data_IF_133833330323
#
_entry.id   IF_133833330323
#
_cell.length_a   1.000
_cell.length_b   1.000
_cell.length_c   1.000
_cell.angle_alpha   90.00
_cell.angle_beta   90.00
_cell.angle_gamma   90.00
#
_symmetry.space_group_name_H-M   'P 1'
#
loop_
_entity.id
_entity.type
_entity.pdbx_description
1 polymer ?
#
# COMPACT_ATOMS: atom_id res chain seq x y z
N UNK A 1 29.41 -15.74 23.74
CA UNK A 1 29.85 -16.10 22.20
C UNK A 1 28.07 -15.80 21.67
N UNK A 2 27.44 -15.35 21.72
CA UNK A 2 26.27 -16.32 21.90
C UNK A 2 25.03 -14.60 21.50
N UNK A 3 25.31 -13.87 20.67
CA UNK A 3 24.56 -12.69 20.16
C UNK A 3 24.61 -11.71 19.18
N UNK A 4 24.80 -12.52 18.18
CA UNK A 4 24.55 -12.71 16.92
C UNK A 4 23.71 -13.25 15.29
N UNK A 5 22.72 -13.97 16.03
CA UNK A 5 21.48 -14.99 15.18
C UNK A 5 20.41 -14.48 16.07
N UNK A 6 19.85 -13.35 16.51
CA UNK A 6 18.49 -12.71 16.30
C UNK A 6 18.48 -11.37 15.74
N UNK A 7 19.01 -11.08 14.86
CA UNK A 7 18.98 -10.21 14.02
C UNK A 7 18.56 -10.01 12.65
N UNK A 8 18.59 -11.37 12.29
CA UNK A 8 18.08 -11.71 10.49
C UNK A 8 16.45 -11.64 10.59
N UNK A 9 15.82 -12.00 11.45
CA UNK A 9 14.34 -12.22 11.40
C UNK A 9 13.28 -10.94 11.04
N UNK A 10 13.62 -9.66 11.60
CA UNK A 10 12.89 -8.52 11.59
C UNK A 10 12.72 -8.02 10.30
N UNK A 11 13.75 -8.21 8.95
CA UNK A 11 13.39 -7.62 8.04
C UNK A 11 12.44 -7.93 6.62
N UNK A 12 12.39 -9.02 7.22
CA UNK A 12 10.91 -9.34 6.20
C UNK A 12 9.58 -10.06 6.98
N UNK A 13 9.11 -8.80 6.99
CA UNK A 13 7.43 -8.83 7.01
C UNK A 13 7.04 -7.56 8.03
N UNK A 14 6.83 -6.82 6.49
CA UNK A 14 6.25 -5.58 7.31
C UNK A 14 5.78 -5.04 5.69
N UNK A 15 4.72 -5.66 5.16
CA UNK A 15 3.66 -4.98 4.11
C UNK A 15 2.74 -4.40 5.07
N UNK A 16 2.39 -2.91 4.97
CA UNK A 16 1.55 -2.65 5.80
C UNK A 16 0.23 -3.15 5.29
N UNK A 17 -0.85 -4.14 6.12
CA UNK A 17 -1.95 -4.44 6.24
C UNK A 17 -2.81 -3.19 5.85
N UNK A 18 -3.17 -2.40 4.49
CA UNK A 18 -4.51 -2.30 4.83
C UNK A 18 -5.45 -2.67 4.02
N UNK A 19 -5.72 -3.61 5.10
CA UNK A 19 -7.64 -3.79 4.64
C UNK A 19 -8.31 -3.75 6.61
N UNK A 20 -9.14 -3.03 6.64
CA UNK A 20 -9.78 -2.42 7.95
C UNK A 20 -10.56 -4.06 7.83
N UNK A 21 -10.52 -5.25 8.49
CA UNK A 21 -11.46 -6.23 8.71
C UNK A 21 -12.52 -5.45 9.64
N UNK A 22 -14.28 -5.59 9.41
CA UNK A 22 -15.39 -6.01 10.09
C UNK A 22 -15.06 -8.00 10.35
N UNK A 23 -14.81 -7.90 11.68
CA UNK A 23 -15.27 -9.21 12.02
C UNK A 23 -16.05 -9.85 12.50
N UNK A 24 -17.43 -10.11 12.28
CA UNK A 24 -18.19 -11.03 13.29
C UNK A 24 -18.24 -13.01 12.52
N UNK A 25 -18.25 -13.46 13.44
CA UNK A 25 -18.93 -14.49 12.85
C UNK A 25 -17.60 -15.80 12.49
N UNK A 26 -16.18 -15.37 12.08
CA UNK A 26 -15.39 -16.22 11.80
C UNK A 26 -15.51 -17.38 10.32
N UNK A 27 -15.74 -16.55 9.15
CA UNK A 27 -15.67 -16.79 7.72
C UNK A 27 -15.64 -15.45 6.81
N UNK A 28 -14.15 -15.19 6.25
CA UNK A 28 -14.47 -14.67 5.10
C UNK A 28 -15.15 -14.69 4.10
N UNK A 29 -16.65 -15.20 3.95
CA UNK A 29 -17.46 -15.51 3.13
C UNK A 29 -18.13 -14.62 2.67
N UNK A 30 -17.80 -13.44 1.87
CA UNK A 30 -18.89 -13.21 0.56
C UNK A 30 -19.24 -14.33 -0.27
N UNK A 31 -20.07 -14.78 0.38
CA UNK A 31 -20.26 -15.59 -0.73
C UNK A 31 -20.19 -15.91 -1.70
N UNK A 32 -19.16 -15.96 -3.16
CA UNK A 32 -19.24 -16.22 -4.53
C UNK A 32 -19.97 -17.49 -4.44
N UNK A 33 -20.89 -16.96 -5.11
CA UNK A 33 -22.00 -17.97 -5.46
C UNK A 33 -21.20 -19.51 -5.82
N UNK A 34 -21.70 -20.81 -6.03
CA UNK A 34 -21.65 -21.88 -6.19
C UNK A 34 -20.50 -21.92 -7.76
N UNK A 35 -21.65 -21.66 -8.18
CA UNK A 35 -21.22 -21.84 -10.10
C UNK A 35 -19.94 -20.87 -10.02
N UNK A 36 -19.26 -20.16 -9.42
CA UNK A 36 -18.02 -19.24 -9.28
C UNK A 36 -16.43 -20.12 -8.72
N UNK A 37 -17.09 -21.40 -8.24
CA UNK A 37 -16.07 -21.36 -7.12
C UNK A 37 -14.85 -22.65 -7.48
N UNK A 38 -15.04 -22.30 -9.11
CA UNK A 38 -13.81 -23.19 -9.84
C UNK A 38 -13.77 -22.54 -10.87
N UNK A 39 -14.01 -21.03 -10.80
CA UNK A 39 -12.89 -19.92 -12.03
C UNK A 39 -11.11 -20.19 -11.60
N UNK A 40 -11.13 -20.42 -12.77
CA UNK A 40 -9.40 -20.05 -12.77
C UNK A 40 -9.07 -18.48 -13.31
N UNK A 41 -8.01 -17.89 -13.34
CA UNK A 41 -7.51 -16.77 -14.20
C UNK A 41 -7.78 -17.14 -15.44
N UNK A 42 -7.61 -17.98 -16.33
CA UNK A 42 -7.99 -18.32 -17.64
C UNK A 42 -9.33 -17.97 -18.58
N UNK A 43 -10.40 -18.13 -17.38
CA UNK A 43 -11.59 -18.29 -17.33
C UNK A 43 -11.99 -15.93 -17.28
N UNK A 44 -10.63 -15.57 -17.19
CA UNK A 44 -11.48 -13.91 -17.37
C UNK A 44 -11.42 -13.46 -18.58
N UNK A 45 -12.29 -12.62 -18.65
CA UNK A 45 -12.48 -12.09 -19.60
C UNK A 45 -11.86 -11.72 -20.80
N UNK A 46 -11.08 -10.59 -20.06
CA UNK A 46 -10.14 -9.78 -20.59
C UNK A 46 -8.56 -10.33 -20.12
N UNK A 47 -7.39 -9.64 -20.80
CA UNK A 47 -5.99 -10.17 -20.68
C UNK A 47 -5.98 -8.64 -19.54
N UNK A 48 -5.99 -8.18 -19.32
CA UNK A 48 -6.02 -6.79 -18.15
C UNK A 48 -6.95 -7.76 -16.37
N UNK A 49 -7.91 -8.26 -16.58
CA UNK A 49 -8.39 -9.09 -15.72
C UNK A 49 -8.35 -10.02 -15.56
N UNK A 50 -6.98 -10.68 -16.34
CA UNK A 50 -6.60 -12.13 -16.20
C UNK A 50 -4.62 -12.14 -15.00
N UNK A 51 -4.54 -10.59 -15.70
CA UNK A 51 -3.44 -10.35 -14.57
C UNK A 51 -3.57 -9.74 -13.63
N UNK A 52 -4.77 -9.11 -13.30
CA UNK A 52 -4.81 -8.80 -12.24
C UNK A 52 -5.70 -10.54 -10.55
N UNK A 53 -6.12 -11.27 -11.40
CA UNK A 53 -6.53 -12.34 -10.74
C UNK A 53 -5.24 -13.49 -10.75
N UNK A 54 -4.24 -13.14 -11.79
CA UNK A 54 -2.67 -13.81 -11.44
C UNK A 54 -1.80 -13.26 -10.21
N UNK A 55 -2.38 -11.99 -9.94
CA UNK A 55 -1.12 -11.38 -9.43
C UNK A 55 -2.14 -11.04 -7.69
N UNK A 56 -3.24 -11.16 -7.90
CA UNK A 56 -4.29 -10.66 -6.95
C UNK A 56 -5.19 -11.68 -6.12
N UNK A 57 -5.43 -12.16 -7.29
CA UNK A 57 -6.47 -13.40 -6.83
C UNK A 57 -7.81 -13.39 -7.81
N UNK A 58 -8.52 -14.39 -8.13
CA UNK A 58 -9.72 -14.28 -9.15
C UNK A 58 -10.46 -13.51 -8.24
N UNK A 59 -10.51 -14.00 -6.88
CA UNK A 59 -11.69 -13.55 -5.95
C UNK A 59 -11.99 -11.62 -5.87
N UNK A 60 -10.75 -11.17 -5.97
CA UNK A 60 -10.64 -9.67 -6.01
C UNK A 60 -10.97 -9.12 -7.34
N UNK A 61 -10.95 -9.77 -8.77
CA UNK A 61 -11.51 -9.95 -10.13
C UNK A 61 -12.81 -9.72 -9.66
N UNK A 62 -13.68 -10.75 -8.96
CA UNK A 62 -15.31 -10.79 -9.02
C UNK A 62 -15.53 -9.94 -8.27
N UNK A 63 -14.96 -9.41 -7.48
CA UNK A 63 -15.19 -8.27 -6.62
C UNK A 63 -15.33 -7.09 -7.72
N UNK A 64 -14.13 -6.69 -8.21
CA UNK A 64 -14.36 -5.68 -9.06
C UNK A 64 -15.38 -5.46 -10.45
N UNK A 65 -15.76 -7.01 -10.60
CA UNK A 65 -16.76 -6.95 -11.66
C UNK A 65 -17.92 -7.00 -11.16
N UNK A 66 -18.43 -7.23 -9.94
CA UNK A 66 -19.55 -7.15 -9.53
C UNK A 66 -19.99 -5.87 -8.99
N UNK A 67 -18.67 -5.18 -8.64
CA UNK A 67 -18.89 -4.13 -7.39
C UNK A 67 -19.00 -2.92 -8.24
N UNK A 68 -18.44 -2.80 -9.55
CA UNK A 68 -17.96 -1.66 -10.56
C UNK A 68 -18.34 -1.88 -11.65
N UNK A 69 -18.90 -2.37 -12.11
CA UNK A 69 -19.20 -3.28 -13.68
C UNK A 69 -18.96 -1.72 -14.62
N UNK A 70 -18.80 -2.20 -15.80
CA UNK A 70 -18.44 -0.85 -17.04
C UNK A 70 -17.59 0.41 -16.51
N UNK A 71 -16.68 0.33 -15.08
CA UNK A 71 -15.85 1.28 -14.40
C UNK A 71 -14.55 0.93 -15.54
N UNK A 72 -13.99 1.44 -16.26
CA UNK A 72 -12.49 1.52 -16.40
C UNK A 72 -11.93 2.13 -15.61
N UNK A 73 -10.44 1.50 -15.27
CA UNK A 73 -9.82 2.07 -13.89
C UNK A 73 -8.23 2.12 -14.59
N UNK A 74 -7.40 3.32 -14.31
CA UNK A 74 -6.15 3.56 -14.23
C UNK A 74 -5.72 3.48 -13.61
N UNK A 75 -4.25 2.36 -13.21
CA UNK A 75 -3.69 2.52 -12.25
C UNK A 75 -2.21 3.17 -12.22
N UNK A 76 -2.33 4.13 -11.47
CA UNK A 76 -1.50 5.17 -11.07
C UNK A 76 -0.43 4.86 -10.55
N UNK A 77 0.95 5.06 -11.23
CA UNK A 77 1.98 5.08 -10.66
C UNK A 77 2.94 5.69 -9.62
N UNK A 78 2.20 7.09 -9.08
CA UNK A 78 2.67 7.94 -8.55
C UNK A 78 1.20 8.27 -6.96
N UNK A 79 0.18 7.54 -7.16
CA UNK A 79 -1.32 7.90 -6.79
C UNK A 79 -1.04 7.86 -5.31
N UNK A 80 -0.18 7.07 -4.42
CA UNK A 80 0.18 6.82 -3.06
C UNK A 80 1.50 8.18 -2.66
N UNK A 81 2.09 8.71 -3.64
CA UNK A 81 2.82 9.75 -3.46
C UNK A 81 2.78 10.75 -2.41
N UNK A 82 1.25 11.49 -2.50
CA UNK A 82 0.60 12.39 -1.55
C UNK A 82 0.04 12.03 -0.11
N UNK A 83 0.20 10.81 0.34
CA UNK A 83 -0.36 10.32 1.22
C UNK A 83 1.02 9.59 2.31
N UNK A 84 1.83 9.18 1.32
CA UNK A 84 3.67 8.70 1.94
C UNK A 84 4.33 9.86 2.19
N UNK A 85 3.95 11.03 1.31
CA UNK A 85 4.68 12.03 1.90
C UNK A 85 3.95 12.76 2.98
N UNK A 86 3.03 12.97 3.30
CA UNK A 86 1.81 13.15 4.55
C UNK A 86 2.48 12.42 5.93
N UNK A 87 2.79 11.19 5.64
CA UNK A 87 3.62 10.27 6.84
C UNK A 87 4.61 10.49 7.31
N UNK A 88 5.50 10.68 6.08
CA UNK A 88 6.55 11.37 6.54
C UNK A 88 7.09 12.47 7.36
N UNK A 89 5.92 13.85 6.60
CA UNK A 89 5.90 15.25 7.41
C UNK A 89 5.82 15.01 8.63
N UNK A 90 4.55 13.85 8.99
CA UNK A 90 3.75 13.79 10.57
C UNK A 90 4.83 13.30 11.40
N UNK A 91 5.46 12.29 11.07
CA UNK A 91 6.65 10.99 11.99
C UNK A 91 8.03 11.59 11.69
N UNK A 92 8.32 12.66 11.12
CA UNK A 92 9.55 13.24 11.19
C UNK A 92 10.02 13.79 12.31
N UNK A 93 11.05 13.29 13.38
CA UNK A 93 11.64 14.05 14.47
C UNK A 93 12.64 15.03 14.16
N UNK A 94 13.25 15.50 12.95
CA UNK A 94 14.08 16.00 12.99
C UNK A 94 15.45 15.62 13.01
N UNK A 95 15.58 14.42 13.27
CA UNK A 95 17.11 13.66 13.62
C UNK A 95 17.48 13.41 12.10
N UNK A 96 18.62 12.77 12.32
CA UNK A 96 19.21 11.83 11.15
C UNK A 96 18.86 9.95 11.44
N UNK A 97 18.47 9.75 12.29
CA UNK A 97 17.66 8.65 12.50
C UNK A 97 16.50 8.39 12.21
N UNK A 98 15.73 9.26 12.12
CA UNK A 98 14.10 9.10 11.54
C UNK A 98 13.99 9.61 10.03
N UNK A 99 14.99 10.20 9.49
CA UNK A 99 15.32 9.78 7.77
C UNK A 99 15.66 8.97 7.32
N UNK A 100 16.25 8.36 8.08
CA UNK A 100 17.01 6.98 7.49
C UNK A 100 16.03 5.91 7.95
N UNK A 101 15.23 5.97 8.99
CA UNK A 101 14.08 5.17 9.11
C UNK A 101 12.79 5.09 8.68
N UNK A 102 12.74 6.20 7.90
CA UNK A 102 11.60 6.59 7.12
C UNK A 102 11.86 6.54 5.75
N UNK A 103 13.15 6.59 5.43
CA UNK A 103 13.71 6.30 3.82
C UNK A 103 13.88 4.79 3.61
N UNK A 104 13.31 3.67 4.67
CA UNK A 104 13.55 2.66 4.64
C UNK A 104 11.89 1.95 4.55
N UNK A 105 11.09 2.30 5.67
CA UNK A 105 10.00 2.15 5.33
C UNK A 105 9.24 2.30 3.95
N UNK A 106 9.34 3.76 3.63
CA UNK A 106 8.94 4.66 2.94
C UNK A 106 9.62 4.22 1.53
N UNK A 107 10.41 3.51 1.21
CA UNK A 107 11.20 3.01 0.58
C UNK A 107 11.80 4.29 -0.67
N UNK A 108 12.32 5.58 -0.23
CA UNK A 108 13.37 6.29 -0.92
C UNK A 108 14.08 6.73 -0.21
N UNK A 109 15.00 8.12 -0.77
CA UNK A 109 16.42 8.18 -0.54
C UNK A 109 16.18 9.23 0.75
N UNK A 110 17.13 9.67 1.85
CA UNK A 110 17.41 10.65 2.80
C UNK A 110 17.33 12.27 2.38
N UNK A 111 18.01 11.83 0.78
CA UNK A 111 17.92 12.98 -0.29
C UNK A 111 16.36 13.23 -0.28
N UNK A 112 15.76 12.39 -0.54
CA UNK A 112 13.69 12.80 -1.13
C UNK A 112 13.20 13.46 -0.04
N UNK A 113 13.40 12.95 1.01
CA UNK A 113 13.15 13.19 2.61
C UNK A 113 13.39 14.71 2.90
N UNK A 114 15.03 14.77 3.18
CA UNK A 114 15.31 16.19 3.41
C UNK A 114 14.46 17.44 2.65
N UNK A 115 14.24 17.13 1.35
CA UNK A 115 14.32 18.11 0.15
C UNK A 115 12.53 18.16 0.95
N UNK A 116 11.87 17.13 0.74
CA UNK A 116 10.38 16.93 1.00
C UNK A 116 10.23 17.81 2.13
N UNK A 117 10.60 17.86 3.62
CA UNK A 117 10.87 18.76 4.80
C UNK A 117 10.90 19.78 4.75
N UNK A 118 12.39 20.45 4.02
CA UNK A 118 12.47 21.84 3.52
C UNK A 118 11.47 22.48 3.06
N UNK A 119 10.65 21.41 2.18
CA UNK A 119 9.52 21.95 1.03
C UNK A 119 8.39 22.10 2.08
N UNK A 120 8.24 21.40 2.75
CA UNK A 120 6.75 22.08 3.68
C UNK A 120 6.93 22.63 4.67
N UNK A 121 8.37 23.30 5.15
CA UNK A 121 8.54 24.42 6.27
C UNK A 121 8.76 25.62 5.29
N UNK A 122 8.54 25.61 4.03
CA UNK A 122 8.51 26.82 3.28
C UNK A 122 7.11 27.00 3.13
N UNK A 123 6.09 26.63 2.67
CA UNK A 123 4.49 26.20 2.37
C UNK A 123 4.01 26.60 4.14
N UNK A 124 4.45 26.46 5.66
CA UNK A 124 3.90 26.51 6.75
C UNK A 124 4.10 28.38 6.50
N UNK A 125 5.07 28.50 6.86
CA UNK A 125 5.65 30.12 6.54
C UNK A 125 4.90 31.17 5.78
N UNK A 126 4.31 30.50 4.52
CA UNK A 126 3.73 31.49 3.14
C UNK A 126 2.49 31.65 3.72
N UNK A 127 1.72 30.12 4.57
CA UNK A 127 0.25 30.29 4.99
C UNK A 127 -0.09 31.56 6.06
N UNK A 128 0.95 31.29 7.30
CA UNK A 128 0.67 32.52 8.29
C UNK A 128 1.28 33.84 7.94
N UNK A 129 1.49 34.06 6.37
CA UNK A 129 1.71 35.23 5.83
C UNK A 129 0.67 36.03 4.89
N UNK A 130 -0.43 35.43 4.87
CA UNK A 130 -1.47 35.74 3.81
C UNK A 130 -2.85 35.36 4.58
#
# INVERSE_FOLDING_TARGET
MTMFMQLWLVVYFHIPKFYKQQKAGGAWCMGLDDWVENLTADDMPTDDTRLIADYVGVEVVLILMNKLPGMGFTIPKNGLNRIRNKYICENYDGTKKSRLILGLECRISEGYIRRLISKNKLKSINSENN
#
